data_IF_070117640794
#
_entry.id   IF_070117640794
#
_cell.length_a   1.000
_cell.length_b   1.000
_cell.length_c   1.000
_cell.angle_alpha   90.00
_cell.angle_beta   90.00
_cell.angle_gamma   90.00
#
_symmetry.space_group_name_H-M   'P 1'
#
loop_
_entity.id
_entity.type
_entity.pdbx_description
1 polymer ?
#
# COMPACT_ATOMS: atom_id res chain seq x y z
N UNK A 1 -7.45 -5.43 43.25
CA UNK A 1 -6.67 -4.98 41.86
C UNK A 1 -7.90 -4.34 41.32
N UNK A 2 -7.51 -2.76 40.95
CA UNK A 2 -8.29 -1.43 40.13
C UNK A 2 -9.18 -1.99 39.68
N UNK A 3 -10.12 -1.74 38.67
CA UNK A 3 -10.72 -1.22 37.46
C UNK A 3 -9.86 -0.53 36.81
N UNK A 4 -8.74 0.27 37.33
CA UNK A 4 -7.93 0.71 36.82
C UNK A 4 -6.74 0.37 36.16
N UNK A 5 -6.59 -0.82 37.32
CA UNK A 5 -5.22 -1.63 36.41
C UNK A 5 -5.67 -2.36 35.54
N UNK A 6 -6.76 -2.77 34.90
CA UNK A 6 -7.21 -3.64 33.93
C UNK A 6 -7.95 -2.55 32.59
N UNK A 7 -8.53 -1.61 32.80
CA UNK A 7 -8.36 -0.63 31.98
C UNK A 7 -7.05 -0.19 31.36
N UNK A 8 -5.96 0.34 31.81
CA UNK A 8 -4.42 0.32 31.29
C UNK A 8 -4.04 -0.70 30.83
N UNK A 9 -4.02 -1.97 31.48
CA UNK A 9 -3.81 -3.26 30.74
C UNK A 9 -4.87 -3.27 29.21
N UNK A 10 -6.28 -3.45 29.11
CA UNK A 10 -6.83 -3.58 28.24
C UNK A 10 -6.53 -2.23 26.87
N UNK A 11 -6.28 -1.01 27.44
CA UNK A 11 -5.49 -0.22 26.48
C UNK A 11 -3.98 -0.24 25.78
N UNK A 12 -3.38 -1.49 26.74
CA UNK A 12 -1.83 -1.31 26.75
C UNK A 12 -1.78 -2.89 25.32
N UNK A 13 -2.98 -3.36 25.36
CA UNK A 13 -3.40 -4.50 24.54
C UNK A 13 -3.82 -4.01 22.73
N UNK A 14 -3.92 -2.76 22.61
CA UNK A 14 -4.58 -1.76 21.52
C UNK A 14 -3.16 -1.41 20.81
N UNK A 15 -2.41 -2.49 20.34
CA UNK A 15 -1.18 -2.01 19.36
C UNK A 15 -2.08 -2.66 18.03
N UNK A 16 -1.27 -2.36 16.73
CA UNK A 16 -1.49 -3.33 15.87
C UNK A 16 -1.81 -4.43 15.83
N UNK A 17 -2.99 -4.84 15.21
CA UNK A 17 -3.51 -6.16 15.23
C UNK A 17 -2.54 -7.02 14.36
N UNK A 18 -2.40 -8.73 14.07
CA UNK A 18 -2.39 -9.10 13.37
C UNK A 18 -2.91 -9.11 11.65
N UNK A 19 -4.50 -8.56 11.82
CA UNK A 19 -5.00 -8.15 10.87
C UNK A 19 -4.51 -6.48 10.26
N UNK A 20 -3.80 -5.52 11.07
CA UNK A 20 -2.98 -4.43 10.39
C UNK A 20 -1.90 -5.27 9.33
N UNK A 21 -1.11 -6.02 10.57
CA UNK A 21 -0.12 -6.16 9.32
C UNK A 21 -0.31 -7.46 8.34
N UNK A 22 -1.41 -8.00 8.23
CA UNK A 22 -1.97 -8.91 7.00
C UNK A 22 -1.70 -7.94 5.99
N UNK A 23 -2.83 -7.03 5.89
CA UNK A 23 -3.12 -5.66 4.99
C UNK A 23 -2.24 -4.95 4.14
N UNK A 24 -1.25 -4.76 5.34
CA UNK A 24 -0.14 -3.62 4.76
C UNK A 24 0.84 -4.86 4.52
N UNK A 25 1.30 -6.35 4.62
CA UNK A 25 1.91 -7.05 4.08
C UNK A 25 1.47 -7.61 2.62
N UNK A 26 0.66 -7.62 2.52
CA UNK A 26 -0.58 -8.11 1.29
C UNK A 26 -0.51 -6.82 0.56
N UNK A 27 -0.86 -5.72 0.66
CA UNK A 27 -0.77 -4.54 -0.42
C UNK A 27 0.76 -3.97 -0.55
N UNK A 28 1.59 -4.80 0.43
CA UNK A 28 2.93 -4.50 -0.17
C UNK A 28 3.41 -5.94 -1.20
N UNK A 29 3.10 -6.76 -1.10
CA UNK A 29 3.37 -8.13 -1.47
C UNK A 29 2.34 -7.84 -3.24
N UNK A 30 1.37 -6.95 -3.42
CA UNK A 30 0.49 -6.73 -4.59
C UNK A 30 0.83 -5.55 -5.35
N UNK A 31 2.17 -4.56 -4.16
CA UNK A 31 2.66 -3.57 -4.90
C UNK A 31 3.92 -3.46 -5.57
N UNK A 32 4.26 -4.73 -4.92
CA UNK A 32 5.27 -5.14 -5.81
C UNK A 32 5.16 -6.10 -7.24
N UNK A 33 4.19 -7.15 -6.97
CA UNK A 33 3.98 -7.59 -8.00
C UNK A 33 3.26 -6.70 -9.50
N UNK A 34 2.45 -5.51 -9.20
CA UNK A 34 2.06 -4.39 -9.87
C UNK A 34 3.33 -3.64 -10.33
N UNK A 35 4.28 -3.52 -9.46
CA UNK A 35 6.19 -2.84 -10.12
C UNK A 35 6.63 -4.03 -10.80
N UNK A 36 6.42 -5.31 -11.07
CA UNK A 36 7.03 -5.94 -11.84
C UNK A 36 6.43 -6.03 -13.14
N UNK A 37 4.90 -6.06 -12.93
CA UNK A 37 4.40 -6.00 -13.88
C UNK A 37 4.84 -4.85 -14.91
N UNK A 38 4.54 -3.56 -14.22
CA UNK A 38 5.72 -2.32 -15.15
C UNK A 38 6.71 -2.94 -16.16
N UNK A 39 7.46 -3.54 -15.25
CA UNK A 39 8.77 -3.81 -15.38
C UNK A 39 8.99 -4.64 -17.14
N UNK A 40 8.01 -5.69 -16.82
CA UNK A 40 7.46 -6.89 -17.54
C UNK A 40 7.22 -6.63 -18.94
N UNK A 41 6.00 -5.25 -19.15
CA UNK A 41 5.36 -4.93 -19.72
C UNK A 41 6.06 -4.03 -20.99
N UNK A 42 6.74 -3.30 -20.02
CA UNK A 42 7.84 -2.16 -20.64
C UNK A 42 7.23 -0.55 -20.78
N UNK A 43 6.40 -0.40 -20.03
CA UNK A 43 5.71 1.39 -20.45
C UNK A 43 5.53 1.05 -18.95
N UNK A 44 5.28 2.80 -18.57
CA UNK A 44 4.84 3.44 -17.55
C UNK A 44 6.32 3.03 -16.74
N UNK A 45 7.35 2.24 -16.71
CA UNK A 45 8.62 2.12 -16.04
C UNK A 45 9.06 3.52 -15.81
N UNK A 46 10.17 3.26 -14.99
CA UNK A 46 11.39 4.78 -14.89
C UNK A 46 12.73 4.34 -14.33
N UNK A 47 13.07 5.27 -13.59
CA UNK A 47 14.67 5.32 -13.25
C UNK A 47 13.82 4.45 -11.80
N UNK A 48 14.98 3.35 -11.47
CA UNK A 48 16.14 3.04 -11.97
C UNK A 48 16.20 2.22 -12.92
N UNK A 49 15.26 1.39 -13.93
CA UNK A 49 15.69 0.62 -14.71
C UNK A 49 15.73 1.57 -16.56
N UNK A 50 15.24 2.60 -16.07
CA UNK A 50 15.49 3.41 -17.40
C UNK A 50 16.02 4.77 -17.26
N UNK A 51 16.31 6.02 -17.89
CA UNK A 51 16.95 7.16 -17.87
C UNK A 51 15.84 8.17 -17.26
N UNK A 52 14.79 7.72 -16.91
CA UNK A 52 13.09 8.53 -17.17
C UNK A 52 12.91 8.80 -15.85
N UNK A 53 13.32 9.96 -14.65
CA UNK A 53 11.98 9.97 -13.86
C UNK A 53 10.79 10.58 -13.84
N UNK A 54 9.75 9.55 -13.48
CA UNK A 54 8.53 9.48 -14.00
C UNK A 54 7.52 8.86 -12.32
N UNK A 55 6.29 8.75 -12.49
CA UNK A 55 5.48 8.27 -11.24
C UNK A 55 6.06 6.95 -10.55
N UNK A 56 6.59 6.33 -11.44
CA UNK A 56 7.36 4.58 -11.15
C UNK A 56 8.62 5.15 -10.31
N UNK A 57 8.91 5.78 -10.65
CA UNK A 57 10.34 6.22 -9.69
C UNK A 57 10.19 6.55 -8.91
N UNK A 58 8.89 7.46 -8.38
CA UNK A 58 8.54 8.19 -7.11
C UNK A 58 8.03 7.34 -6.56
N UNK A 59 6.99 6.01 -6.92
CA UNK A 59 6.40 5.57 -6.14
C UNK A 59 7.13 4.35 -5.36
N UNK A 60 8.26 4.07 -5.87
CA UNK A 60 9.51 2.89 -5.58
C UNK A 60 9.56 3.77 -4.08
N UNK A 61 9.34 5.03 -3.81
CA UNK A 61 9.47 5.34 -1.94
C UNK A 61 8.99 4.57 -1.62
N UNK A 62 7.43 3.92 -1.62
CA UNK A 62 6.62 3.10 -0.68
C UNK A 62 7.41 1.82 -0.14
N UNK A 63 8.66 1.24 -0.41
CA UNK A 63 9.39 0.24 -0.28
C UNK A 63 10.01 0.64 1.19
N UNK A 64 11.18 1.76 0.78
CA UNK A 64 11.75 1.98 2.04
C UNK A 64 10.84 2.97 3.42
N UNK A 65 9.90 2.94 3.46
CA UNK A 65 8.79 3.73 3.68
C UNK A 65 7.90 2.29 4.96
N UNK A 66 7.61 1.28 3.73
CA UNK A 66 6.81 0.09 4.64
C UNK A 66 8.22 -0.74 5.39
N UNK A 67 9.10 -0.83 4.88
CA UNK A 67 10.37 -1.22 5.39
C UNK A 67 10.44 -0.95 7.11
N UNK A 68 10.64 0.82 6.98
CA UNK A 68 10.49 1.51 8.30
C UNK A 68 9.68 1.32 9.35
N UNK A 69 8.35 1.19 8.37
CA UNK A 69 7.37 0.52 9.21
C UNK A 69 7.19 -0.47 9.92
N UNK A 70 7.21 -1.72 9.39
CA UNK A 70 7.86 -2.97 9.54
C UNK A 70 8.82 -2.76 10.71
N UNK A 71 10.12 -2.66 10.84
CA UNK A 71 11.16 -2.75 11.41
C UNK A 71 10.59 -1.49 12.84
N UNK A 72 10.08 -0.40 12.63
CA UNK A 72 9.49 0.01 14.08
C UNK A 72 8.67 -0.71 14.54
N UNK A 73 7.92 -1.23 13.80
CA UNK A 73 7.02 -2.76 14.23
C UNK A 73 7.78 -3.63 15.43
N UNK A 74 8.92 -4.14 14.96
CA UNK A 74 9.93 -5.59 15.24
C UNK A 74 10.27 -4.96 16.56
N UNK A 75 10.74 -3.25 16.39
CA UNK A 75 11.15 -2.80 17.65
C UNK A 75 10.59 -2.46 18.93
N UNK A 76 9.26 -2.64 18.82
CA UNK A 76 7.97 -2.27 19.80
C UNK A 76 7.73 -0.39 19.51
N UNK A 77 8.19 0.15 18.26
CA UNK A 77 7.85 0.87 18.03
C UNK A 77 6.61 1.61 16.49
N UNK A 78 6.11 0.63 16.83
CA UNK A 78 5.29 0.96 15.95
C UNK A 78 4.02 2.05 15.77
N UNK A 79 3.50 2.52 14.72
CA UNK A 79 2.62 3.82 14.94
C UNK A 79 1.38 3.57 14.38
N UNK A 80 0.72 3.79 14.51
CA UNK A 80 -0.99 3.58 13.92
C UNK A 80 -0.75 4.60 13.26
N UNK A 81 -0.48 6.33 13.41
CA UNK A 81 -0.57 7.30 12.62
C UNK A 81 0.79 7.19 11.35
N UNK A 82 1.85 6.93 11.64
CA UNK A 82 2.32 6.16 10.59
C UNK A 82 1.96 5.54 9.57
N UNK A 83 1.42 4.04 9.55
CA UNK A 83 0.82 3.59 8.90
C UNK A 83 -0.32 4.00 8.31
N UNK A 84 -1.14 4.95 9.01
CA UNK A 84 -2.69 5.03 8.33
C UNK A 84 -1.69 6.97 7.28
N UNK A 85 -0.64 7.06 7.52
CA UNK A 85 -0.02 8.35 6.29
C UNK A 85 0.37 7.26 5.50
N UNK A 86 1.22 6.14 5.11
CA UNK A 86 1.70 5.29 4.36
C UNK A 86 0.80 5.15 3.51
N UNK A 87 -0.71 4.43 4.30
CA UNK A 87 -1.98 3.86 3.36
C UNK A 87 -2.28 4.90 2.76
N UNK A 88 -2.80 5.88 3.53
CA UNK A 88 -3.42 6.35 2.51
C UNK A 88 -3.10 8.16 1.34
N UNK A 89 -1.45 7.91 1.77
CA UNK A 89 -1.13 8.59 0.94
C UNK A 89 -0.71 7.59 -0.61
N UNK A 90 -0.39 6.36 -0.02
CA UNK A 90 -0.53 4.92 -1.14
C UNK A 90 -1.79 4.87 -1.93
N UNK A 91 -2.66 4.97 -0.99
CA UNK A 91 -4.36 5.00 -1.63
C UNK A 91 -4.73 6.35 -2.88
N UNK A 92 -4.18 7.58 -2.36
CA UNK A 92 -4.91 8.56 -2.84
C UNK A 92 -3.32 8.16 -4.34
N UNK A 93 -2.16 7.92 -4.63
CA UNK A 93 -1.60 8.36 -5.29
C UNK A 93 -2.23 6.78 -6.52
N UNK A 94 -2.37 5.69 -5.64
CA UNK A 94 -2.83 4.86 -6.55
C UNK A 94 -4.60 4.97 -7.66
N UNK A 95 -5.10 5.71 -7.20
CA UNK A 95 -6.10 5.99 -7.12
C UNK A 95 -6.32 7.48 -8.16
N UNK A 96 -5.05 8.07 -7.63
CA UNK A 96 -4.93 9.53 -8.92
C UNK A 96 -4.66 8.88 -10.22
N UNK A 97 -3.21 8.19 -10.13
CA UNK A 97 -2.50 7.92 -11.29
C UNK A 97 -3.29 6.47 -12.07
N UNK A 98 -4.16 6.24 -11.98
CA UNK A 98 -4.92 4.99 -12.39
C UNK A 98 -6.48 5.07 -12.94
N UNK A 99 -7.20 5.63 -12.31
CA UNK A 99 -8.74 5.84 -12.09
C UNK A 99 -9.03 7.26 -12.32
N UNK A 100 -8.28 8.10 -11.56
CA UNK A 100 -8.96 9.70 -12.05
C UNK A 100 -9.02 10.10 -13.75
N UNK A 101 -9.60 11.46 -13.95
CA UNK A 101 -9.41 11.97 -15.05
C UNK A 101 -8.03 12.18 -16.07
N UNK A 102 -6.84 12.41 -14.81
CA UNK A 102 -5.53 12.57 -15.04
C UNK A 102 -5.02 11.19 -14.70
N UNK A 103 -5.32 10.10 -14.63
CA UNK A 103 -4.69 9.17 -15.11
C UNK A 103 -3.70 9.29 -15.61
N UNK A 104 -2.23 8.62 -15.41
CA UNK A 104 -1.01 8.29 -16.50
C UNK A 104 -1.16 7.25 -16.71
N UNK A 105 -1.74 6.44 -16.01
CA UNK A 105 -1.89 4.88 -16.69
C UNK A 105 -3.24 4.28 -16.52
N UNK A 106 -4.14 4.07 -17.50
CA UNK A 106 -5.30 4.15 -17.39
C UNK A 106 -5.63 2.60 -17.37
N UNK A 107 -6.55 1.95 -17.18
CA UNK A 107 -6.68 0.71 -17.09
C UNK A 107 -6.33 0.50 -18.62
N UNK A 108 -6.48 0.78 -19.66
CA UNK A 108 -6.26 0.00 -21.16
C UNK A 108 -4.66 0.34 -21.26
N UNK A 109 -4.39 0.93 -21.05
CA UNK A 109 -2.59 1.21 -20.52
C UNK A 109 -2.09 0.08 -19.86
N UNK A 110 -3.08 -0.45 -19.00
CA UNK A 110 -2.16 -1.64 -18.51
C UNK A 110 -2.77 -3.03 -19.06
N UNK A 111 -4.15 -3.28 -19.88
CA UNK A 111 -4.68 -4.15 -20.33
C UNK A 111 -3.63 -4.44 -21.93
N UNK A 112 -3.66 -3.79 -22.83
CA UNK A 112 -3.74 -3.75 -24.20
C UNK A 112 -2.50 -4.00 -24.41
N UNK A 113 -1.06 -3.20 -23.81
CA UNK A 113 0.11 -3.64 -24.30
C UNK A 113 0.76 -5.26 -24.27
N UNK A 114 0.02 -6.36 -23.53
CA UNK A 114 0.29 -7.10 -23.70
C UNK A 114 0.24 -8.11 -24.98
N UNK A 115 0.85 -8.76 -25.64
CA UNK A 115 0.93 -9.79 -26.96
C UNK A 115 -0.29 -10.52 -26.47
N UNK A 116 -0.68 -11.36 -25.11
CA UNK A 116 -1.45 -12.09 -25.23
C UNK A 116 -2.80 -11.12 -24.30
N UNK A 117 -3.99 -11.27 -24.97
CA UNK A 117 -4.89 -9.99 -23.22
C UNK A 117 -4.87 -10.76 -22.53
N UNK A 118 -4.88 -12.18 -21.76
CA UNK A 118 -5.05 -12.53 -20.73
C UNK A 118 -4.13 -11.93 -19.48
N UNK A 119 -2.79 -11.95 -19.79
CA UNK A 119 -1.65 -11.10 -18.89
C UNK A 119 -2.27 -10.01 -18.66
N UNK A 120 -2.76 -8.72 -19.19
CA UNK A 120 -3.30 -7.35 -19.31
C UNK A 120 -4.48 -7.77 -18.12
N UNK A 121 -5.61 -8.53 -18.53
CA UNK A 121 -6.53 -8.79 -17.79
C UNK A 121 -6.00 -9.41 -16.17
N UNK A 122 -4.45 -10.30 -16.11
CA UNK A 122 -4.23 -10.39 -15.09
C UNK A 122 -3.30 -9.50 -14.13
N UNK A 123 -2.85 -8.86 -14.86
CA UNK A 123 -2.08 -7.80 -14.61
C UNK A 123 -2.67 -6.90 -13.53
N UNK A 124 -4.40 -6.21 -14.76
CA UNK A 124 -5.23 -5.52 -14.15
C UNK A 124 -6.15 -5.92 -12.90
N UNK A 125 -6.40 -6.92 -13.24
CA UNK A 125 -6.57 -7.57 -11.15
C UNK A 125 -5.77 -7.57 -10.27
N UNK A 126 -4.61 -8.00 -10.85
CA UNK A 126 -3.71 -7.40 -9.33
C UNK A 126 -4.12 -5.85 -9.43
N UNK A 127 -3.66 -5.04 -9.71
CA UNK A 127 -3.62 -3.39 -9.69
C UNK A 127 -5.24 -3.50 -8.99
N UNK A 128 -6.16 -3.73 -9.58
CA UNK A 128 -7.90 -3.42 -8.75
C UNK A 128 -7.78 -4.37 -6.95
N UNK A 129 -6.76 -5.46 -6.69
CA UNK A 129 -6.55 -6.49 -5.72
C UNK A 129 -5.98 -5.05 -4.93
N UNK A 130 -4.55 -4.20 -5.86
CA UNK A 130 -4.10 -3.69 -5.12
C UNK A 130 -4.73 -2.40 -4.60
N UNK A 131 -5.27 -1.62 -5.01
CA UNK A 131 -6.20 -0.60 -5.03
C UNK A 131 -7.03 -1.19 -3.41
N UNK A 132 -7.58 -2.09 -3.76
CA UNK A 132 -8.95 -2.42 -2.77
C UNK A 132 -8.25 -2.93 -1.66
N UNK A 133 -6.95 -3.42 -1.26
CA UNK A 133 -6.70 -3.51 0.14
C UNK A 133 -5.45 -2.53 0.37
N UNK A 134 -4.96 -1.73 -0.48
CA UNK A 134 -4.31 -0.36 0.50
C UNK A 134 -5.53 0.73 0.86
N UNK A 135 -6.92 0.72 0.01
CA UNK A 135 -8.01 1.43 1.01
C UNK A 135 -8.46 0.40 2.01
N UNK A 136 -8.65 -0.37 1.71
CA UNK A 136 -8.89 -1.11 3.23
C UNK A 136 -7.68 -1.00 4.31
N UNK A 137 -7.07 -1.08 4.26
CA UNK A 137 -5.49 -1.04 4.72
C UNK A 137 -5.72 0.67 5.63
N UNK A 138 -6.22 1.88 4.84
CA UNK A 138 -5.68 3.10 4.74
C UNK A 138 -7.45 3.03 5.82
N UNK A 139 -8.69 2.93 5.29
CA UNK A 139 -9.74 2.81 6.11
C UNK A 139 -9.50 2.15 7.61
N UNK A 140 -9.31 0.85 7.79
CA UNK A 140 -9.06 0.33 8.88
C UNK A 140 -7.66 1.04 9.73
N UNK A 141 -6.94 1.85 9.28
CA UNK A 141 -6.14 2.41 9.90
C UNK A 141 -5.94 3.25 10.73
N UNK A 142 -7.42 3.96 9.62
CA UNK A 142 -7.70 5.76 10.07
C UNK A 142 -8.61 5.11 11.01
N UNK A 143 -9.37 4.26 11.09
CA UNK A 143 -10.71 3.72 12.29
C UNK A 143 -9.63 3.56 13.65
N UNK A 144 -8.56 2.97 13.47
CA UNK A 144 -7.42 2.48 14.72
C UNK A 144 -7.18 4.13 15.38
N UNK A 145 -6.56 5.20 14.56
CA UNK A 145 -6.26 6.62 14.92
C UNK A 145 -7.30 7.10 15.44
N UNK A 146 -8.93 6.85 14.80
CA UNK A 146 -9.88 7.52 15.80
C UNK A 146 -10.37 7.12 16.58
N UNK A 147 -10.13 6.05 17.40
CA UNK A 147 -10.12 5.41 18.07
C UNK A 147 -9.30 5.61 19.74
N UNK A 148 -7.94 6.20 19.17
CA UNK A 148 -6.62 6.62 19.79
C UNK A 148 -5.77 5.47 20.20
N UNK A 149 -5.67 4.89 19.12
CA UNK A 149 -4.48 3.14 19.47
C UNK A 149 -3.56 3.98 18.63
N UNK A 150 -2.44 4.10 19.77
CA UNK A 150 -0.93 4.64 19.20
C UNK A 150 -0.25 4.28 18.35
#
# INVERSE_FOLDING_TARGET
MSERTRQSSERADEGLSLRSYLLFGLATLLGLAHHVDHVIRGNHVGWPITPEVNPFTYSLAVYPLVAVGFLLSVTGRESVRYWTTVMVLGAGMLVFFHLSPWAVEPPTDVILPYADPMWGYVAFAVLLALIGVVLAGAGHALVLWRRGVE
#
